data_IF_234237347387
#
_entry.id   IF_234237347387
#
_cell.length_a   1.000
_cell.length_b   1.000
_cell.length_c   1.000
_cell.angle_alpha   90.00
_cell.angle_beta   90.00
_cell.angle_gamma   90.00
#
_symmetry.space_group_name_H-M   'P 1'
#
loop_
_entity.id
_entity.type
_entity.pdbx_description
1 polymer ?
#
# COMPACT_ATOMS: atom_id res chain seq x y z
N UNK A 1 -4.83 14.71 -17.54
CA UNK A 1 -6.31 15.33 -17.47
C UNK A 1 -6.67 15.34 -15.71
N UNK A 2 -5.99 16.61 -15.10
CA UNK A 2 -7.21 16.67 -14.02
C UNK A 2 -8.49 17.55 -14.01
N UNK A 3 -9.68 17.47 -14.09
CA UNK A 3 -10.60 18.10 -13.83
C UNK A 3 -10.41 19.09 -13.35
N UNK A 4 -11.43 20.29 -13.77
CA UNK A 4 -11.62 21.30 -12.82
C UNK A 4 -12.78 21.64 -11.65
N UNK A 5 -13.23 20.48 -11.93
CA UNK A 5 -14.50 20.09 -11.04
C UNK A 5 -13.98 18.49 -10.94
N UNK A 6 -14.19 18.33 -9.70
CA UNK A 6 -13.89 16.98 -8.80
C UNK A 6 -14.57 15.90 -8.77
N UNK A 7 -14.49 14.57 -9.58
CA UNK A 7 -14.99 13.81 -9.34
C UNK A 7 -15.20 12.98 -7.84
N UNK A 8 -15.75 12.08 -7.56
CA UNK A 8 -15.97 11.46 -6.25
C UNK A 8 -14.79 10.35 -5.96
N UNK A 9 -14.09 10.12 -7.24
CA UNK A 9 -12.94 9.20 -7.27
C UNK A 9 -11.72 9.75 -7.40
N UNK A 10 -11.88 11.24 -8.12
CA UNK A 10 -10.62 12.02 -8.08
C UNK A 10 -10.31 12.48 -7.06
N UNK A 11 -11.46 12.88 -5.84
CA UNK A 11 -11.31 13.24 -4.44
C UNK A 11 -10.98 12.47 -3.60
N UNK A 12 -10.74 10.55 -3.30
CA UNK A 12 -10.86 9.62 -2.55
C UNK A 12 -9.22 9.58 -3.46
N UNK A 13 -8.70 9.78 -4.56
CA UNK A 13 -7.36 9.08 -4.33
C UNK A 13 -6.45 10.56 -4.50
N UNK A 14 -6.61 11.88 -4.76
CA UNK A 14 -6.16 12.89 -4.16
C UNK A 14 -6.16 13.17 -2.42
N UNK A 15 -7.29 12.80 -1.68
CA UNK A 15 -7.14 12.60 -0.32
C UNK A 15 -6.22 11.38 -0.10
N UNK A 16 -5.86 10.44 -0.65
CA UNK A 16 -4.88 9.10 -0.58
C UNK A 16 -3.40 9.76 -0.83
N UNK A 17 -3.65 10.47 -2.01
CA UNK A 17 -2.21 10.80 -2.17
C UNK A 17 -1.40 12.24 -1.21
N UNK A 18 -2.31 13.19 -0.79
CA UNK A 18 -2.22 14.02 0.13
C UNK A 18 -1.93 13.55 1.79
N UNK A 19 -2.49 11.86 2.28
CA UNK A 19 -2.26 11.72 3.19
C UNK A 19 -0.70 11.11 3.01
N UNK A 20 -0.74 10.32 2.16
CA UNK A 20 1.15 9.74 1.78
C UNK A 20 1.84 11.08 1.81
N UNK A 21 1.90 12.01 1.34
CA UNK A 21 3.00 12.73 0.92
C UNK A 21 3.11 13.28 2.49
N UNK A 22 1.91 14.01 3.34
CA UNK A 22 1.73 14.49 4.65
C UNK A 22 2.63 13.32 5.38
N UNK A 23 2.75 12.00 5.48
CA UNK A 23 3.15 11.12 6.24
C UNK A 23 4.54 11.37 6.02
N UNK A 24 5.12 11.39 4.40
CA UNK A 24 6.57 11.37 3.78
C UNK A 24 7.25 12.53 4.05
N UNK A 25 6.18 13.74 4.56
CA UNK A 25 6.88 15.42 4.55
C UNK A 25 7.41 14.90 6.31
N UNK A 26 6.26 14.61 6.97
CA UNK A 26 6.50 14.60 8.59
C UNK A 26 7.71 13.63 8.79
N UNK A 27 8.04 12.32 8.13
CA UNK A 27 8.60 11.52 8.61
C UNK A 27 10.70 11.55 7.97
N UNK A 28 10.08 11.97 6.74
CA UNK A 28 11.63 12.33 5.70
C UNK A 28 11.93 13.59 5.71
N UNK A 29 11.64 14.85 5.85
CA UNK A 29 11.47 16.09 5.56
C UNK A 29 11.21 16.64 4.19
N UNK A 30 12.22 17.52 4.21
CA UNK A 30 11.76 18.22 2.86
C UNK A 30 12.37 18.16 1.69
N UNK A 31 13.40 16.50 1.84
CA UNK A 31 13.67 15.67 0.79
C UNK A 31 12.73 14.68 0.25
N UNK A 32 11.37 14.72 1.34
CA UNK A 32 10.74 13.73 1.02
C UNK A 32 9.86 13.12 -0.59
N UNK A 33 10.07 14.06 -1.39
CA UNK A 33 9.63 14.31 -3.09
C UNK A 33 9.59 12.75 -3.10
N UNK A 34 10.93 12.49 -3.67
CA UNK A 34 11.32 10.89 -4.52
C UNK A 34 10.95 9.93 -3.44
N UNK A 35 10.57 9.95 -2.10
CA UNK A 35 10.15 8.75 -1.30
C UNK A 35 8.39 8.87 -1.34
N UNK A 36 7.90 9.38 -2.10
CA UNK A 36 6.29 9.24 -1.84
C UNK A 36 5.89 8.29 -2.42
N UNK A 37 6.10 8.03 -3.85
CA UNK A 37 5.91 7.35 -4.77
C UNK A 37 6.37 5.32 -3.90
N UNK A 38 7.68 5.12 -3.44
CA UNK A 38 7.65 4.05 -2.81
C UNK A 38 7.12 3.91 -1.26
N UNK A 39 6.82 4.80 -0.44
CA UNK A 39 6.06 4.60 0.87
C UNK A 39 4.30 4.60 0.29
N UNK A 40 4.12 5.43 -1.00
CA UNK A 40 2.71 4.96 -1.29
C UNK A 40 2.71 3.93 -1.90
N UNK A 41 3.20 3.41 -2.48
CA UNK A 41 3.54 1.21 -2.82
C UNK A 41 2.93 0.98 -1.64
N UNK A 42 4.30 1.12 -0.38
CA UNK A 42 3.94 0.43 0.63
C UNK A 42 2.90 0.53 1.32
N UNK A 43 2.47 1.27 1.20
CA UNK A 43 1.21 1.88 2.21
C UNK A 43 0.06 0.86 1.62
N UNK A 44 -0.38 1.24 0.44
CA UNK A 44 -1.88 0.97 -0.78
C UNK A 44 -1.78 -0.77 -0.22
N UNK A 45 -0.14 -1.28 -0.98
CA UNK A 45 -0.54 -2.74 -1.08
C UNK A 45 -0.32 -3.15 0.18
N UNK A 46 0.04 -3.03 1.48
CA UNK A 46 -0.06 -3.82 2.65
C UNK A 46 -1.53 -3.09 3.04
N UNK A 47 -2.07 -2.04 3.42
CA UNK A 47 -3.11 -1.63 3.50
C UNK A 47 -4.53 -3.38 3.06
N UNK A 48 -4.78 -2.62 1.81
CA UNK A 48 -5.15 -3.34 0.58
C UNK A 48 -5.14 -4.77 0.68
N UNK A 49 -4.07 -5.69 1.08
CA UNK A 49 -3.83 -6.77 0.91
C UNK A 49 -4.73 -7.03 2.50
N UNK A 50 -4.11 -6.83 3.95
CA UNK A 50 -4.80 -6.71 5.06
C UNK A 50 -6.17 -6.45 5.24
N UNK A 51 -6.68 -5.74 4.41
CA UNK A 51 -8.37 -5.37 4.21
C UNK A 51 -9.10 -6.25 3.37
N UNK A 52 -8.41 -6.83 2.35
CA UNK A 52 -8.65 -7.79 1.18
C UNK A 52 -9.18 -9.14 2.15
N UNK A 53 -8.12 -9.26 2.81
CA UNK A 53 -8.06 -10.61 3.68
C UNK A 53 -9.22 -10.86 5.23
N UNK A 54 -8.67 -9.56 5.63
CA UNK A 54 -10.26 -9.22 6.87
C UNK A 54 -12.06 -9.18 6.16
N UNK A 55 -12.03 -8.70 4.60
CA UNK A 55 -12.98 -8.50 4.55
C UNK A 55 -13.71 -9.38 3.11
N UNK A 56 -12.71 -9.83 2.85
CA UNK A 56 -13.19 -11.13 1.54
C UNK A 56 -13.57 -12.02 2.57
N UNK A 57 -14.59 -13.36 1.95
CA UNK A 57 -14.43 -14.87 2.49
C UNK A 57 -13.81 -15.67 1.92
N UNK A 58 -12.43 -15.48 2.19
CA UNK A 58 -11.25 -16.21 1.58
C UNK A 58 -11.44 -17.66 1.54
N UNK A 59 -11.87 -18.00 3.04
CA UNK A 59 -12.16 -19.62 3.30
C UNK A 59 -13.22 -19.97 2.84
N UNK A 60 -14.40 -19.64 1.86
CA UNK A 60 -15.28 -20.25 0.96
C UNK A 60 -14.55 -21.27 -0.20
N UNK A 61 -13.38 -20.65 -0.36
CA UNK A 61 -12.91 -20.57 -1.93
C UNK A 61 -11.54 -22.08 -1.41
N UNK A 62 -11.37 -23.44 -1.44
CA UNK A 62 -10.64 -24.30 -1.19
C UNK A 62 -9.88 -24.32 -2.16
N UNK A 63 -8.24 -24.44 -2.03
CA UNK A 63 -7.79 -25.10 -3.45
C UNK A 63 -7.50 -26.07 -2.72
N UNK A 64 -6.96 -27.21 -3.86
CA UNK A 64 -5.72 -28.36 -3.81
C UNK A 64 -5.31 -28.48 -2.78
N UNK A 65 -4.29 -27.14 -2.55
CA UNK A 65 -2.70 -26.68 -1.78
C UNK A 65 -3.25 -25.36 -1.49
N UNK A 66 -2.61 -25.75 -0.15
CA UNK A 66 -2.87 -24.03 0.34
C UNK A 66 -4.37 -23.88 0.84
N UNK A 67 -3.91 -22.24 1.36
CA UNK A 67 -5.13 -21.57 1.51
C UNK A 67 -4.72 -19.94 1.05
N UNK A 68 -6.00 -19.40 0.43
CA UNK A 68 -6.48 -17.89 0.39
C UNK A 68 -6.29 -17.35 1.64
N UNK A 69 -5.20 -16.46 1.44
CA UNK A 69 -5.12 -15.27 2.68
C UNK A 69 -4.59 -14.44 2.06
N UNK A 70 -4.28 -12.91 3.00
CA UNK A 70 -3.76 -12.05 2.36
C UNK A 70 -2.20 -12.37 1.98
N UNK A 71 -1.91 -11.70 0.83
CA UNK A 71 -0.66 -11.80 0.40
C UNK A 71 0.89 -11.98 1.83
N UNK A 72 0.48 -11.18 2.52
CA UNK A 72 1.23 -10.88 3.83
C UNK A 72 1.00 -11.76 4.84
N UNK A 73 0.60 -12.85 4.45
CA UNK A 73 0.25 -13.67 5.15
C UNK A 73 1.60 -14.89 4.81
N UNK A 74 2.29 -14.51 3.70
CA UNK A 74 3.42 -15.19 3.60
C UNK A 74 4.81 -14.84 3.75
N UNK A 75 5.55 -15.26 4.56
CA UNK A 75 7.25 -14.75 4.93
C UNK A 75 7.73 -14.27 4.06
N UNK A 76 7.77 -14.84 2.88
CA UNK A 76 8.42 -14.21 1.53
C UNK A 76 7.97 -13.10 1.22
N UNK A 77 6.90 -12.66 1.28
CA UNK A 77 6.02 -11.90 0.59
C UNK A 77 6.86 -10.16 2.17
N UNK A 78 6.99 -10.94 3.18
CA UNK A 78 6.85 -9.57 4.40
C UNK A 78 8.04 -9.62 4.64
N UNK A 79 9.48 -10.67 4.36
CA UNK A 79 11.21 -10.22 3.93
C UNK A 79 10.92 -9.42 3.14
N UNK A 80 10.40 -9.96 1.65
CA UNK A 80 10.55 -9.03 0.62
C UNK A 80 10.75 -7.28 0.76
N UNK A 81 9.19 -7.36 1.52
CA UNK A 81 9.19 -5.85 1.07
C UNK A 81 10.13 -4.91 2.58
N UNK A 82 10.21 -6.22 3.49
CA UNK A 82 11.60 -5.46 4.67
C UNK A 82 12.74 -5.25 3.78
N UNK A 83 13.76 -6.19 2.81
CA UNK A 83 14.04 -5.98 2.05
C UNK A 83 14.77 -5.01 1.00
N UNK A 84 13.16 -4.58 0.47
CA UNK A 84 13.32 -3.64 -0.14
C UNK A 84 12.73 -2.15 0.59
N UNK A 85 12.90 -2.21 1.42
CA UNK A 85 12.97 -1.14 2.40
C UNK A 85 14.46 -0.91 2.80
N UNK A 86 15.00 -1.60 3.23
CA UNK A 86 16.24 -2.35 3.52
C UNK A 86 17.20 -1.34 2.42
N UNK A 87 17.37 -2.17 1.23
CA UNK A 87 18.14 -1.50 0.68
C UNK A 87 17.75 -0.26 -0.30
N UNK A 88 16.62 0.37 -0.22
CA UNK A 88 16.19 1.65 -0.77
C UNK A 88 16.56 2.42 0.42
N UNK A 89 16.99 2.34 1.94
CA UNK A 89 17.41 3.47 2.92
C UNK A 89 19.03 3.04 3.03
N UNK A 90 19.32 1.92 2.83
CA UNK A 90 21.18 1.89 3.04
C UNK A 90 22.06 2.24 1.84
#
# INVERSE_FOLDING_TARGET
NQQIIPTAGQNFFKYVLEFIRNVSKTQVGEEHGPWVPFIGTMFLFIFVSNWSAALLPWKIIQLPHGELAAPTNDINTTVALALLTSVAYF
#
